data_IF_603884053919
#
_entry.id   IF_603884053919
#
_cell.length_a   1.000
_cell.length_b   1.000
_cell.length_c   1.000
_cell.angle_alpha   90.00
_cell.angle_beta   90.00
_cell.angle_gamma   90.00
#
_symmetry.space_group_name_H-M   'P 1'
#
loop_
_entity.id
_entity.type
_entity.pdbx_description
1 polymer ?
#
# COMPACT_ATOMS: atom_id res chain seq x y z
N UNK A 1 -1.91 -2.66 14.47
CA UNK A 1 -0.99 -1.33 13.77
C UNK A 1 -1.34 -0.24 14.79
N UNK A 2 -2.90 -0.07 14.75
CA UNK A 2 -3.19 1.27 15.15
C UNK A 2 -3.75 1.06 16.51
N UNK A 3 -3.18 0.20 17.26
CA UNK A 3 -3.56 0.08 18.90
C UNK A 3 -2.47 -0.06 19.23
N UNK A 4 -1.09 -0.76 18.37
CA UNK A 4 -0.01 -1.12 18.44
C UNK A 4 1.13 0.24 19.19
N UNK A 5 0.86 0.91 18.34
CA UNK A 5 1.83 2.75 18.47
C UNK A 5 1.48 3.17 20.07
N UNK A 6 0.38 3.20 20.01
CA UNK A 6 0.15 4.08 21.08
C UNK A 6 0.11 3.23 22.76
N UNK A 7 -0.31 1.68 22.65
CA UNK A 7 0.36 0.89 23.58
C UNK A 7 1.42 0.69 24.25
N UNK A 8 2.12 0.81 22.77
CA UNK A 8 3.86 0.57 23.04
C UNK A 8 4.14 1.79 23.54
N UNK A 9 3.67 2.93 23.50
CA UNK A 9 4.58 4.09 23.98
C UNK A 9 3.90 4.00 25.62
N UNK A 10 2.68 4.04 25.60
CA UNK A 10 2.09 3.53 27.13
C UNK A 10 3.12 3.00 27.82
N UNK A 11 3.44 1.57 27.74
CA UNK A 11 4.52 0.88 28.27
C UNK A 11 5.47 1.02 28.09
N UNK A 12 6.26 1.97 27.03
CA UNK A 12 7.43 1.98 27.18
C UNK A 12 7.88 3.15 28.18
N UNK A 13 6.65 4.37 28.61
CA UNK A 13 7.06 5.25 28.93
C UNK A 13 6.86 5.18 30.60
N UNK A 14 5.67 3.92 30.91
CA UNK A 14 5.50 3.28 32.10
C UNK A 14 7.10 1.89 32.48
N UNK A 15 7.20 1.27 31.60
CA UNK A 15 8.30 0.33 32.49
C UNK A 15 9.53 0.35 31.38
N UNK A 16 9.61 1.80 30.62
CA UNK A 16 10.85 1.75 30.04
C UNK A 16 11.24 1.03 28.62
N UNK A 17 12.25 1.58 27.81
CA UNK A 17 12.02 1.12 26.17
C UNK A 17 12.25 0.03 26.03
N UNK A 18 12.49 -1.01 27.02
CA UNK A 18 12.68 -2.89 26.78
C UNK A 18 11.52 -3.30 26.98
N UNK A 19 10.20 -2.59 27.77
CA UNK A 19 8.91 -3.58 28.11
C UNK A 19 8.01 -3.80 26.59
N UNK A 20 8.19 -2.73 25.83
CA UNK A 20 7.45 -3.30 24.17
C UNK A 20 7.74 -4.39 23.82
N UNK A 21 9.38 -4.45 23.89
CA UNK A 21 9.75 -5.74 22.87
C UNK A 21 9.68 -7.09 23.57
N UNK A 22 9.54 -7.30 25.24
CA UNK A 22 9.19 -8.09 26.12
C UNK A 22 7.95 -8.83 25.33
N UNK A 23 7.03 -7.76 25.92
CA UNK A 23 5.25 -7.72 25.69
C UNK A 23 5.32 -8.77 23.76
N UNK A 24 5.63 -7.92 22.80
CA UNK A 24 6.12 -8.29 21.38
C UNK A 24 6.80 -10.08 21.38
N UNK A 25 7.92 -10.38 22.09
CA UNK A 25 8.11 -11.54 22.02
C UNK A 25 7.16 -12.25 22.87
N UNK A 26 6.20 -11.97 24.26
CA UNK A 26 5.53 -13.21 24.33
C UNK A 26 4.46 -13.44 23.51
N UNK A 27 3.75 -12.27 22.91
CA UNK A 27 2.80 -12.29 22.10
C UNK A 27 2.90 -13.20 21.13
N UNK A 28 4.47 -12.91 20.53
CA UNK A 28 4.72 -13.84 19.29
C UNK A 28 4.83 -15.26 19.66
N UNK A 29 5.40 -15.68 21.04
CA UNK A 29 5.54 -17.03 21.30
C UNK A 29 3.93 -17.98 21.67
N UNK A 30 3.08 -16.81 22.18
CA UNK A 30 1.43 -17.48 22.42
C UNK A 30 1.17 -17.86 20.77
N UNK A 31 1.32 -16.78 19.90
CA UNK A 31 0.07 -17.16 18.64
C UNK A 31 1.07 -18.22 18.08
N UNK A 32 2.61 -18.49 17.96
CA UNK A 32 3.42 -19.81 17.55
C UNK A 32 2.77 -20.98 18.02
N UNK A 33 2.73 -20.71 19.47
CA UNK A 33 1.46 -22.29 19.80
C UNK A 33 0.44 -22.12 19.80
N UNK A 34 -0.22 -21.22 19.41
CA UNK A 34 -1.53 -21.00 19.22
C UNK A 34 -1.53 -21.78 17.45
N UNK A 35 -1.15 -21.17 16.29
CA UNK A 35 -0.91 -21.83 15.36
C UNK A 35 -0.60 -23.32 15.38
N UNK A 36 0.31 -23.78 16.10
CA UNK A 36 0.79 -25.43 15.97
C UNK A 36 0.03 -26.29 16.57
N UNK A 37 -0.95 -25.43 17.78
CA UNK A 37 -2.01 -26.45 18.18
C UNK A 37 -3.38 -26.47 17.46
N UNK A 38 -3.40 -25.65 17.06
CA UNK A 38 -5.32 -25.09 16.12
C UNK A 38 -5.11 -25.01 14.92
N UNK A 39 -3.80 -25.10 14.07
CA UNK A 39 -3.85 -25.20 12.76
C UNK A 39 -3.71 -26.61 12.30
N UNK A 40 -5.04 -26.64 11.59
CA UNK A 40 -4.72 -28.41 11.21
C UNK A 40 -3.71 -28.03 9.53
N UNK A 41 -3.29 -29.46 10.04
CA UNK A 41 -2.29 -29.81 8.40
C UNK A 41 -2.74 -29.84 7.22
N UNK A 42 -2.09 -28.65 6.31
CA UNK A 42 -2.43 -28.17 5.04
C UNK A 42 -1.66 -29.23 4.54
N UNK A 43 -2.05 -29.90 3.44
CA UNK A 43 -1.47 -30.31 2.13
C UNK A 43 -0.58 -29.44 1.51
N UNK A 44 0.88 -29.70 1.01
CA UNK A 44 1.59 -29.06 0.42
C UNK A 44 1.06 -28.67 -0.80
N UNK A 45 0.53 -27.68 -1.21
CA UNK A 45 0.69 -27.46 -2.60
C UNK A 45 1.63 -27.76 -3.66
N UNK A 46 1.65 -28.00 -4.68
CA UNK A 46 2.60 -28.81 -5.54
C UNK A 46 3.40 -27.42 -5.93
N UNK A 47 4.86 -27.15 -5.58
CA UNK A 47 5.67 -26.02 -5.23
C UNK A 47 6.14 -26.46 -6.93
N UNK A 48 5.39 -24.97 -7.43
CA UNK A 48 6.27 -24.48 -8.80
C UNK A 48 7.85 -23.95 -9.04
N UNK A 49 8.02 -24.64 -9.35
CA UNK A 49 9.55 -24.26 -9.36
C UNK A 49 9.95 -22.95 -9.47
N UNK A 50 11.04 -22.36 -8.61
CA UNK A 50 11.37 -21.06 -8.24
C UNK A 50 11.64 -20.21 -9.68
N UNK A 51 12.53 -21.26 -10.86
CA UNK A 51 12.63 -20.37 -11.80
C UNK A 51 11.31 -20.34 -12.66
N UNK A 52 10.09 -20.73 -13.02
CA UNK A 52 8.94 -20.84 -13.55
C UNK A 52 8.39 -19.74 -12.99
N UNK A 53 8.29 -19.64 -11.18
CA UNK A 53 7.54 -18.40 -10.50
C UNK A 53 8.15 -17.02 -11.06
N UNK A 54 9.45 -17.19 -11.01
CA UNK A 54 10.63 -15.80 -11.67
C UNK A 54 10.17 -15.58 -12.59
N UNK A 55 9.93 -16.32 -13.80
CA UNK A 55 9.28 -15.80 -15.40
C UNK A 55 8.32 -15.38 -15.55
N UNK A 56 7.39 -15.46 -14.12
CA UNK A 56 5.90 -14.53 -14.34
C UNK A 56 6.27 -12.99 -14.18
N UNK A 57 7.40 -12.64 -13.24
CA UNK A 57 7.86 -11.45 -13.21
C UNK A 57 8.12 -10.96 -14.96
N UNK A 58 8.71 -11.04 -15.75
CA UNK A 58 9.32 -10.93 -16.63
C UNK A 58 7.72 -10.54 -17.72
N UNK A 59 6.56 -10.68 -16.73
CA UNK A 59 5.08 -10.01 -17.68
C UNK A 59 4.86 -8.82 -17.39
N UNK A 60 4.92 -8.25 -18.57
CA UNK A 60 4.59 -6.36 -18.45
C UNK A 60 3.03 -6.31 -17.84
N UNK A 61 2.78 -7.07 -17.61
CA UNK A 61 1.26 -6.52 -16.61
C UNK A 61 1.50 -6.50 -15.26
N UNK A 62 2.64 -7.24 -15.15
CA UNK A 62 2.67 -7.64 -13.09
C UNK A 62 3.63 -7.02 -13.13
N UNK A 63 4.86 -6.36 -13.95
CA UNK A 63 5.88 -5.49 -13.72
C UNK A 63 5.22 -4.18 -13.67
N UNK A 64 4.02 -4.01 -14.25
CA UNK A 64 3.35 -2.75 -14.22
C UNK A 64 2.37 -2.25 -12.72
N UNK A 65 2.19 -3.40 -12.54
CA UNK A 65 1.11 -3.78 -10.97
C UNK A 65 2.40 -3.13 -10.11
N UNK A 66 3.56 -3.93 -10.20
CA UNK A 66 4.15 -3.84 -9.33
C UNK A 66 4.84 -2.39 -8.74
N UNK A 67 5.32 -2.13 -10.31
CA UNK A 67 5.55 -0.60 -9.88
C UNK A 67 4.44 0.51 -9.57
N UNK A 68 3.15 0.47 -10.40
CA UNK A 68 1.96 1.13 -9.81
C UNK A 68 2.35 1.11 -7.98
N UNK A 69 2.16 0.28 -7.06
CA UNK A 69 2.54 -0.15 -6.32
C UNK A 69 3.65 0.78 -5.45
N UNK A 70 4.96 1.15 -5.96
CA UNK A 70 6.49 1.49 -5.75
C UNK A 70 5.81 2.81 -5.49
N UNK A 71 5.12 3.72 -7.02
CA UNK A 71 5.16 4.87 -7.41
C UNK A 71 3.84 5.50 -6.40
N UNK A 72 2.63 4.69 -6.43
CA UNK A 72 1.50 4.86 -5.15
C UNK A 72 1.99 5.19 -3.75
N UNK A 73 3.15 4.27 -3.35
CA UNK A 73 3.61 4.48 -2.19
C UNK A 73 4.57 5.71 -2.08
N UNK A 74 5.25 5.80 -2.93
CA UNK A 74 6.44 7.11 -2.86
C UNK A 74 5.66 8.06 -3.14
N UNK A 75 4.69 8.45 -3.72
CA UNK A 75 3.89 9.26 -3.37
C UNK A 75 3.51 9.71 -2.34
N UNK A 76 2.79 8.59 -1.65
CA UNK A 76 2.15 8.59 -0.60
C UNK A 76 3.25 9.22 0.88
N UNK A 77 4.09 8.39 0.96
CA UNK A 77 5.32 8.80 1.94
C UNK A 77 6.36 9.67 1.23
N UNK A 78 6.51 10.76 0.24
CA UNK A 78 6.86 12.01 -0.43
C UNK A 78 5.99 12.85 0.90
N UNK A 79 5.03 12.95 1.76
CA UNK A 79 4.34 13.93 1.99
C UNK A 79 4.18 13.17 3.52
N UNK A 80 4.26 12.17 4.08
CA UNK A 80 3.46 10.95 4.65
C UNK A 80 5.00 11.54 5.88
N UNK A 81 5.96 10.81 5.46
CA UNK A 81 7.28 10.74 6.39
C UNK A 81 7.76 12.21 6.86
N UNK A 82 7.21 13.09 5.96
CA UNK A 82 7.46 14.36 7.14
C UNK A 82 6.36 15.42 7.48
N UNK A 83 5.28 14.62 7.39
CA UNK A 83 4.27 15.20 7.74
C UNK A 83 3.97 15.62 9.69
N UNK A 84 4.87 15.40 10.22
CA UNK A 84 4.71 16.20 11.53
C UNK A 84 5.31 17.86 11.38
N UNK A 85 6.67 17.65 10.47
CA UNK A 85 6.98 18.94 10.37
C UNK A 85 5.93 20.06 9.52
N UNK A 86 5.25 19.31 8.46
CA UNK A 86 4.36 19.90 7.67
C UNK A 86 3.22 20.25 8.69
N UNK A 87 2.51 19.90 9.45
CA UNK A 87 1.85 20.28 10.19
C UNK A 87 2.20 21.27 11.36
N UNK A 88 3.57 21.33 11.79
CA UNK A 88 4.33 22.22 12.67
C UNK A 88 4.59 23.62 11.80
N UNK A 89 4.85 23.52 10.46
CA UNK A 89 5.85 24.79 9.58
C UNK A 89 4.42 25.52 9.21
N UNK A 90 3.94 24.59 8.79
CA UNK A 90 2.36 25.25 8.08
C UNK A 90 1.28 25.29 8.25
N UNK A 91 0.71 24.16 9.52
CA UNK A 91 -0.94 24.48 10.35
C UNK A 91 -0.46 25.21 11.44
N UNK A 92 1.34 25.75 12.24
CA UNK A 92 1.69 25.60 13.69
C UNK A 92 1.12 24.81 14.87
N UNK A 93 0.90 23.75 14.50
CA UNK A 93 0.01 22.85 15.43
C UNK A 93 1.18 22.83 16.45
N UNK A 94 0.60 22.37 17.87
CA UNK A 94 1.37 21.96 18.71
C UNK A 94 1.84 20.39 18.39
N UNK A 95 2.26 19.76 19.89
CA UNK A 95 2.47 18.38 20.18
C UNK A 95 1.12 17.76 20.36
N UNK A 96 0.10 18.29 21.35
CA UNK A 96 -1.10 17.93 21.59
C UNK A 96 -1.55 17.40 19.89
N UNK A 97 -2.03 18.63 19.34
CA UNK A 97 -2.81 18.72 18.10
C UNK A 97 -1.94 17.57 17.25
N UNK A 98 -1.16 17.78 17.37
CA UNK A 98 -0.36 16.69 16.05
C UNK A 98 -0.91 15.57 16.63
N UNK A 99 -0.38 14.57 17.74
CA UNK A 99 -0.87 13.65 18.25
C UNK A 99 -2.29 13.38 18.13
N UNK A 100 -3.59 14.13 17.88
CA UNK A 100 -4.84 14.10 17.49
C UNK A 100 -4.75 13.84 16.22
N UNK A 101 -4.22 14.37 15.36
CA UNK A 101 -4.38 14.40 13.82
C UNK A 101 -3.68 12.96 13.91
N UNK A 102 -2.73 12.66 13.98
CA UNK A 102 -1.84 11.15 13.92
C UNK A 102 -3.28 10.09 14.71
N UNK A 103 -4.17 10.05 15.50
CA UNK A 103 -4.74 9.27 15.91
C UNK A 103 -6.16 9.62 15.08
N UNK A 104 -6.64 10.22 14.27
CA UNK A 104 -7.81 10.68 14.15
C UNK A 104 -7.41 9.91 11.87
N UNK A 105 -5.94 10.42 11.76
CA UNK A 105 -5.48 9.65 10.41
C UNK A 105 -5.56 7.93 10.43
N UNK A 106 -5.10 7.56 12.29
CA UNK A 106 -4.96 6.06 12.10
C UNK A 106 -6.40 5.63 12.14
N UNK A 107 -7.40 6.10 12.64
CA UNK A 107 -8.40 5.41 12.61
C UNK A 107 -8.84 5.39 10.39
N UNK A 108 -9.02 6.48 10.20
CA UNK A 108 -9.62 6.83 8.84
C UNK A 108 -8.66 6.04 8.35
N UNK A 109 -7.62 5.64 8.25
CA UNK A 109 -6.41 4.30 7.36
C UNK A 109 -7.04 2.98 7.33
N UNK A 110 -7.82 2.61 8.85
CA UNK A 110 -8.21 1.46 9.16
C UNK A 110 -9.93 0.80 8.50
N UNK A 111 -10.23 2.29 8.14
CA UNK A 111 -11.71 2.53 7.89
C UNK A 111 -11.43 2.33 6.43
N UNK A 112 -10.42 2.90 5.99
CA UNK A 112 -9.73 2.91 4.92
C UNK A 112 -9.75 1.71 3.95
N UNK A 113 -8.61 1.25 4.96
CA UNK A 113 -8.36 -0.60 4.20
C UNK A 113 -9.44 -1.22 4.17
N UNK A 114 -10.66 -1.34 5.30
CA UNK A 114 -11.75 -1.77 4.85
C UNK A 114 -12.79 -1.89 3.58
N UNK A 115 -12.69 -0.49 3.50
CA UNK A 115 -13.61 0.19 2.33
C UNK A 115 -12.98 -0.59 0.95
N UNK A 116 -11.38 -0.63 1.13
CA UNK A 116 -11.00 -0.97 -0.08
C UNK A 116 -10.91 -2.53 -0.35
N UNK A 117 -11.11 -2.90 0.83
CA UNK A 117 -11.37 -4.56 0.78
C UNK A 117 -12.85 -5.36 0.25
N UNK A 118 -13.65 -4.56 0.82
CA UNK A 118 -15.14 -4.09 0.27
C UNK A 118 -15.21 -4.09 -1.31
N UNK A 119 -14.90 -2.62 -1.49
CA UNK A 119 -14.99 -1.86 -2.87
C UNK A 119 -14.06 -2.89 -4.01
N UNK A 120 -12.78 -3.50 -3.36
CA UNK A 120 -12.15 -4.94 -4.42
C UNK A 120 -13.60 -6.05 -4.15
N UNK A 121 -13.95 -6.74 -3.70
CA UNK A 121 -14.59 -7.68 -3.89
C UNK A 121 -15.84 -7.31 -4.52
N UNK A 122 -16.54 -5.89 -4.58
CA UNK A 122 -17.91 -5.37 -4.51
C UNK A 122 -17.64 -5.29 -6.03
N UNK A 123 -16.92 -4.17 -6.44
CA UNK A 123 -16.22 -3.59 -8.07
C UNK A 123 -15.68 -4.59 -8.69
N UNK A 124 -15.15 -5.18 -8.40
CA UNK A 124 -13.54 -5.78 -8.65
C UNK A 124 -11.83 -4.75 -8.61
N UNK A 125 -11.19 -5.71 -8.35
CA UNK A 125 -9.90 -5.16 -8.09
C UNK A 125 -9.61 -4.14 -9.08
N UNK A 126 -9.86 -3.94 -10.39
CA UNK A 126 -9.71 -3.19 -11.63
C UNK A 126 -10.32 -2.33 -11.15
N UNK A 127 -11.29 -2.31 -11.20
CA UNK A 127 -12.21 -0.65 -11.32
C UNK A 127 -12.15 0.05 -10.12
N UNK A 128 -12.00 -0.89 -9.09
CA UNK A 128 -11.47 -0.44 -7.38
C UNK A 128 -10.17 0.46 -7.70
N UNK A 129 -9.15 0.19 -8.21
CA UNK A 129 -7.73 0.88 -8.65
C UNK A 129 -8.04 1.49 -9.59
N UNK A 130 -8.73 1.44 -10.49
CA UNK A 130 -8.68 2.78 -11.90
C UNK A 130 -9.87 4.07 -10.87
N UNK A 131 -10.53 3.96 -10.08
CA UNK A 131 -11.43 4.50 -8.81
C UNK A 131 -10.31 5.42 -8.24
N UNK A 132 -9.70 4.91 -6.93
CA UNK A 132 -9.39 4.77 -5.85
C UNK A 132 -7.78 5.72 -6.08
N UNK A 133 -7.22 5.17 -7.11
CA UNK A 133 -5.51 5.84 -7.34
C UNK A 133 -6.05 7.02 -7.85
N UNK A 134 -6.68 7.84 -8.93
CA UNK A 134 -6.69 9.02 -9.46
C UNK A 134 -7.67 9.80 -8.19
N UNK A 135 -8.58 9.19 -7.15
CA UNK A 135 -9.08 10.05 -5.95
C UNK A 135 -7.89 10.02 -5.49
N UNK A 136 -6.72 9.74 -4.93
CA UNK A 136 -5.73 9.80 -4.39
C UNK A 136 -5.06 10.97 -4.71
N UNK A 137 -5.06 11.04 -6.40
CA UNK A 137 -3.60 11.86 -6.73
C UNK A 137 -4.54 12.69 -6.49
N UNK A 138 -5.88 13.50 -6.89
CA UNK A 138 -6.48 14.75 -6.51
C UNK A 138 -6.55 15.21 -5.07
N UNK A 139 -6.91 14.40 -4.39
CA UNK A 139 -6.59 14.29 -2.21
C UNK A 139 -5.10 15.04 -2.30
N UNK A 140 -3.98 14.47 -2.81
CA UNK A 140 -2.63 14.92 -1.96
C UNK A 140 -2.42 16.18 -3.25
N UNK A 141 -2.89 16.50 -4.16
CA UNK A 141 -3.11 17.63 -4.68
C UNK A 141 -3.89 18.79 -4.02
N UNK A 142 -4.62 18.49 -3.26
CA UNK A 142 -5.34 19.15 -2.33
C UNK A 142 -5.37 19.53 -0.91
N UNK A 143 -4.35 18.57 0.08
CA UNK A 143 -3.90 19.03 1.07
C UNK A 143 -3.12 20.46 1.38
N UNK A 144 -2.11 20.79 0.29
CA UNK A 144 -1.22 22.56 0.40
C UNK A 144 -2.57 23.51 0.37
N UNK A 145 -3.56 23.16 -0.85
CA UNK A 145 -4.69 23.97 -0.17
C UNK A 145 -5.54 24.60 0.74
N UNK A 146 -5.50 23.00 0.95
CA UNK A 146 -6.35 23.11 2.62
C UNK A 146 -6.12 23.47 4.00
N UNK A 147 -4.75 24.64 3.39
CA UNK A 147 -4.28 24.69 4.99
C UNK A 147 -4.98 26.04 5.58
N UNK A 148 -5.68 26.88 5.10
CA UNK A 148 -6.58 28.11 5.27
C UNK A 148 -7.28 27.92 6.15
N UNK A 149 -8.05 26.70 6.46
CA UNK A 149 -8.71 26.09 7.49
C UNK A 149 -8.62 24.64 8.09
N UNK A 150 -8.36 24.73 9.38
CA UNK A 150 -7.83 22.96 10.01
C UNK A 150 -8.74 22.41 9.98
N UNK A 151 -10.47 22.70 9.94
CA UNK A 151 -11.47 22.17 9.51
C UNK A 151 -11.74 21.36 8.08
N UNK A 152 -11.38 21.87 7.02
CA UNK A 152 -11.13 21.68 6.03
C UNK A 152 -9.96 21.06 5.66
N UNK A 153 -9.22 21.21 6.14
CA UNK A 153 -7.57 19.96 6.03
C UNK A 153 -7.60 18.53 6.90
N UNK A 154 -8.64 18.66 8.00
CA UNK A 154 -8.65 17.36 8.62
C UNK A 154 -9.86 16.76 7.90
N UNK A 155 -10.53 17.21 7.11
CA UNK A 155 -11.60 16.76 6.45
C UNK A 155 -11.15 16.30 5.05
N UNK A 156 -9.76 16.92 4.09
CA UNK A 156 -9.03 15.96 3.16
C UNK A 156 -8.28 15.23 4.00
N UNK A 157 -7.48 15.43 4.91
CA UNK A 157 -6.44 14.34 5.74
C UNK A 157 -7.32 13.00 5.69
N UNK A 158 -9.01 12.76 6.35
CA UNK A 158 -9.40 11.85 6.38
C UNK A 158 -9.82 11.03 5.20
N UNK A 159 -9.83 12.01 3.94
CA UNK A 159 -10.09 11.19 2.86
C UNK A 159 -8.97 10.79 2.16
N UNK A 160 -7.76 11.53 2.40
CA UNK A 160 -5.98 11.17 2.07
C UNK A 160 -6.01 9.75 2.64
N UNK A 161 -6.37 10.24 4.02
CA UNK A 161 -6.09 8.93 4.99
C UNK A 161 -6.56 7.39 4.77
N UNK A 162 -7.62 7.69 4.19
CA UNK A 162 -8.49 6.36 4.21
C UNK A 162 -8.09 6.34 2.43
N UNK A 163 -7.87 7.01 1.62
CA UNK A 163 -7.46 6.41 -0.06
C UNK A 163 -6.05 5.50 -0.06
N UNK A 164 -4.94 6.19 1.12
CA UNK A 164 -3.96 5.16 1.05
C UNK A 164 -3.94 4.02 1.52
N UNK A 165 -4.65 3.37 2.17
CA UNK A 165 -4.91 2.27 2.84
C UNK A 165 -6.04 1.37 1.91
N UNK A 166 -6.70 1.98 1.47
CA UNK A 166 -8.08 1.66 0.79
C UNK A 166 -6.88 0.46 -0.84
N UNK A 167 -6.00 1.24 -1.15
CA UNK A 167 -5.22 0.69 -2.70
C UNK A 167 -4.89 -0.92 -2.50
N UNK A 168 -3.98 -1.09 -0.80
CA UNK A 168 -3.55 -2.11 -0.93
C UNK A 168 -4.66 -3.38 -0.81
N UNK A 169 -5.20 -3.56 -0.26
CA UNK A 169 -6.12 -4.79 -0.42
C UNK A 169 -6.49 -4.95 -1.98
N UNK A 170 -6.73 -3.79 -2.97
CA UNK A 170 -7.24 -3.91 -3.84
C UNK A 170 -5.93 -4.07 -4.96
N UNK A 171 -5.13 -3.72 -4.83
CA UNK A 171 -3.58 -4.32 -4.75
C UNK A 171 -3.20 -5.88 -4.90
N UNK A 172 -3.24 -6.03 -3.70
CA UNK A 172 -2.85 -7.98 -3.44
C UNK A 172 -4.30 -8.29 -3.95
N UNK A 173 -5.34 -8.14 -4.03
CA UNK A 173 -6.57 -8.95 -4.88
C UNK A 173 -6.24 -9.28 -6.33
N UNK A 174 -6.37 -7.93 -6.98
CA UNK A 174 -5.36 -7.77 -8.45
C UNK A 174 -4.37 -8.88 -8.64
N UNK A 175 -3.03 -8.74 -7.96
CA UNK A 175 -1.93 -9.84 -8.10
C UNK A 175 -1.97 -10.97 -8.23
N UNK A 176 -2.95 -11.41 -6.95
CA UNK A 176 -3.78 -12.75 -6.34
C UNK A 176 -4.62 -13.84 -7.77
N UNK A 177 -5.47 -12.75 -8.48
CA UNK A 177 -6.12 -12.77 -9.58
C UNK A 177 -5.40 -13.08 -10.65
N UNK A 178 -4.58 -11.89 -10.71
CA UNK A 178 -3.06 -11.91 -12.31
C UNK A 178 -2.51 -13.15 -12.07
N UNK A 179 -2.19 -13.76 -11.60
CA UNK A 179 -1.70 -15.18 -11.45
C UNK A 179 -1.40 -16.03 -10.28
N UNK A 180 -2.51 -16.87 -10.36
CA UNK A 180 -3.06 -17.69 -8.67
C UNK A 180 -2.00 -18.52 -8.82
N UNK A 181 -1.17 -19.06 -9.66
CA UNK A 181 -0.28 -20.13 -9.50
C UNK A 181 1.03 -19.68 -8.65
N UNK A 182 1.66 -18.25 -8.85
CA UNK A 182 2.43 -17.56 -8.07
C UNK A 182 2.26 -16.56 -7.52
N UNK A 183 0.93 -16.33 -6.76
CA UNK A 183 0.58 -15.97 -6.00
C UNK A 183 1.11 -15.51 -4.50
N UNK A 184 1.70 -16.16 -3.92
CA UNK A 184 2.98 -16.23 -2.91
C UNK A 184 4.02 -15.35 -2.96
N UNK A 185 4.77 -15.33 -4.39
CA UNK A 185 5.84 -14.94 -4.55
C UNK A 185 5.06 -13.73 -5.35
N UNK A 186 4.00 -13.35 -5.89
CA UNK A 186 3.83 -12.01 -6.22
C UNK A 186 3.32 -10.71 -5.31
N UNK A 187 3.05 -11.75 -3.78
CA UNK A 187 2.79 -10.88 -2.73
C UNK A 187 4.17 -10.74 -1.34
N UNK A 188 4.94 -11.82 -1.91
CA UNK A 188 6.28 -11.05 -0.92
C UNK A 188 6.95 -10.22 -2.11
N UNK A 189 7.10 -10.28 -3.25
CA UNK A 189 7.27 -8.93 -4.28
C UNK A 189 6.81 -7.88 -4.01
N UNK A 190 5.61 -7.87 -4.01
CA UNK A 190 4.72 -6.76 -3.42
C UNK A 190 5.32 -5.89 -1.95
N UNK A 191 5.44 -7.09 -1.16
CA UNK A 191 5.51 -6.33 0.23
C UNK A 191 7.15 -5.98 0.03
N UNK A 192 8.14 -6.32 -1.11
CA UNK A 192 9.48 -6.00 -1.20
C UNK A 192 8.88 -4.41 -2.00
N UNK A 193 8.52 -4.27 -2.54
CA UNK A 193 7.67 -3.22 -4.11
C UNK A 193 7.41 -1.95 -2.91
N UNK A 194 6.32 -2.36 -1.52
CA UNK A 194 5.94 -1.24 -0.59
C UNK A 194 7.29 -1.09 0.03
N UNK A 195 7.85 -1.68 0.59
CA UNK A 195 9.17 -1.07 1.64
C UNK A 195 10.08 -0.46 0.64
N UNK A 196 10.32 -0.43 -0.77
CA UNK A 196 11.07 0.24 -2.05
C UNK A 196 10.74 1.55 -2.01
N UNK A 197 9.20 1.68 -2.31
CA UNK A 197 8.28 2.25 -2.49
C UNK A 197 8.16 3.49 -0.93
N UNK A 198 8.31 2.72 -0.14
CA UNK A 198 8.83 4.20 1.26
C UNK A 198 10.23 4.62 1.29
N UNK A 199 11.11 3.93 0.86
CA UNK A 199 12.57 4.09 1.16
C UNK A 199 12.51 5.35 -0.47
N UNK A 200 12.39 5.25 -1.13
CA UNK A 200 12.09 6.06 -2.37
C UNK A 200 11.22 7.42 -2.33
N UNK A 201 10.25 6.98 -1.49
CA UNK A 201 9.32 8.37 -1.28
C UNK A 201 9.94 9.20 0.39
N UNK A 202 10.37 8.71 0.84
CA UNK A 202 10.95 9.14 2.08
C UNK A 202 12.50 10.05 1.53
N UNK A 203 13.37 9.66 0.57
CA UNK A 203 14.27 9.59 0.19
C UNK A 203 14.02 11.27 -0.63
N UNK A 204 13.38 10.83 -1.57
CA UNK A 204 12.90 12.33 -2.39
C UNK A 204 12.01 13.42 -1.28
N UNK A 205 11.26 12.78 -0.67
CA UNK A 205 10.98 13.96 0.10
C UNK A 205 11.55 14.66 1.07
N UNK A 206 12.95 14.24 1.41
CA UNK A 206 14.37 14.65 2.14
C UNK A 206 14.86 15.63 1.32
N UNK A 207 15.32 15.22 0.05
CA UNK A 207 15.88 16.25 -1.00
C UNK A 207 15.24 17.15 -1.53
N UNK A 208 13.56 17.25 -1.64
CA UNK A 208 12.28 18.52 -1.56
C UNK A 208 12.47 19.50 -0.64
N UNK A 209 12.64 18.63 0.51
CA UNK A 209 12.48 19.61 2.11
C UNK A 209 14.18 20.33 2.04
N UNK A 210 14.88 19.63 1.40
CA UNK A 210 16.80 20.30 1.98
C UNK A 210 16.71 21.61 0.90
N UNK A 211 15.97 21.93 -0.34
CA UNK A 211 15.93 22.55 -1.36
C UNK A 211 14.98 23.56 -1.54
N UNK A 212 13.90 22.87 -0.68
CA UNK A 212 12.43 23.63 -1.11
C UNK A 212 11.54 24.18 0.26
N UNK A 213 10.69 24.49 -0.22
CA UNK A 213 9.32 24.80 0.58
C UNK A 213 9.17 23.23 1.32
N UNK A 214 8.35 22.72 2.64
CA UNK A 214 7.80 21.05 2.82
C UNK A 214 6.26 21.25 2.40
N UNK A 215 5.90 22.05 1.72
CA UNK A 215 4.57 22.15 0.77
C UNK A 215 4.90 21.56 -0.14
N UNK A 216 6.36 21.82 -1.00
CA UNK A 216 6.34 21.10 -2.08
C UNK A 216 6.23 19.39 -2.40
N UNK A 217 6.43 18.65 -1.06
CA UNK A 217 6.11 17.43 -1.01
C UNK A 217 4.94 16.93 -1.51
N UNK A 218 3.83 17.46 -1.01
CA UNK A 218 2.14 17.24 -1.69
C UNK A 218 2.31 17.19 -3.44
N UNK A 219 3.29 18.21 -4.19
CA UNK A 219 3.00 18.48 -5.01
C UNK A 219 3.64 17.58 -5.91
N UNK A 220 5.29 16.97 -5.03
CA UNK A 220 5.51 15.97 -5.76
C UNK A 220 5.11 14.77 -5.40
N UNK A 221 4.94 14.38 -4.22
CA UNK A 221 3.86 13.00 -3.98
C UNK A 221 2.49 13.23 -4.99
N UNK A 222 1.94 14.16 -5.29
CA UNK A 222 0.70 13.97 -6.31
C UNK A 222 1.09 13.63 -8.11
N UNK A 223 2.60 14.22 -7.95
CA UNK A 223 3.09 13.90 -9.60
C UNK A 223 3.13 12.14 -9.56
N UNK A 224 3.85 11.89 -8.47
CA UNK A 224 4.65 9.48 -8.62
C UNK A 224 2.83 9.47 -8.91
N UNK A 225 2.13 9.91 -7.36
CA UNK A 225 1.26 8.94 -7.54
C UNK A 225 -0.04 9.09 -9.34
N UNK A 226 0.28 10.11 -9.65
CA UNK A 226 -0.12 10.39 -11.34
C UNK A 226 0.29 9.23 -11.98
N UNK A 227 1.47 9.12 -12.07
CA UNK A 227 2.21 8.20 -12.90
C UNK A 227 1.77 6.93 -12.83
N UNK A 228 1.92 6.96 -11.70
CA UNK A 228 1.42 5.33 -10.99
C UNK A 228 -0.16 5.57 -11.31
N UNK A 229 -0.83 5.88 -11.35
CA UNK A 229 -2.26 6.19 -12.92
C UNK A 229 -1.70 5.21 -14.06
N UNK A 230 -1.61 6.21 -14.46
CA UNK A 230 -1.09 5.78 -15.93
C UNK A 230 -0.34 4.17 -16.08
N UNK A 231 0.81 4.08 -15.46
CA UNK A 231 0.75 2.93 -14.69
C UNK A 231 0.21 1.49 -14.57
N UNK A 232 -1.02 1.99 -14.10
CA UNK A 232 -2.53 1.26 -13.43
C UNK A 232 -3.06 0.86 -15.03
N UNK A 233 -3.23 2.19 -15.56
CA UNK A 233 -3.86 1.72 -17.15
C UNK A 233 -3.62 1.01 -17.81
N UNK A 234 -1.93 1.04 -17.88
CA UNK A 234 -1.43 0.14 -18.94
C UNK A 234 -1.20 -0.99 -18.43
N UNK A 235 -1.45 -1.62 -17.15
CA UNK A 235 -1.29 -2.56 -16.66
C UNK A 235 -2.78 -3.61 -16.74
N UNK A 236 -3.76 -2.54 -16.65
CA UNK A 236 -5.27 -3.11 -16.83
C UNK A 236 -5.43 -3.12 -18.39
N UNK A 237 -4.82 -2.48 -19.76
CA UNK A 237 -5.17 -2.43 -20.54
C UNK A 237 -4.47 -4.44 -21.40
N UNK A 238 -3.66 -4.20 -20.47
CA UNK A 238 -3.08 -5.71 -20.97
C UNK A 238 -3.88 -7.61 -20.87
N UNK A 239 -4.25 -8.22 -21.78
CA UNK A 239 -4.72 -8.86 -21.77
C UNK A 239 -4.17 -10.56 -20.39
N UNK A 240 -5.15 -10.68 -19.85
CA UNK A 240 -4.44 -11.43 -18.19
C UNK A 240 -3.92 -12.78 -18.70
N UNK A 241 -2.38 -12.92 -18.13
CA UNK A 241 -2.10 -14.16 -18.33
C UNK A 241 -2.96 -15.40 -18.85
N UNK A 242 -4.11 -15.95 -18.19
CA UNK A 242 -4.65 -16.86 -18.30
C UNK A 242 -5.79 -16.62 -19.81
N UNK A 243 -6.00 -15.60 -20.47
CA UNK A 243 -5.94 -15.84 -21.57
C UNK A 243 -5.14 -16.15 -22.87
N UNK A 244 -3.56 -15.95 -22.30
CA UNK A 244 -2.56 -15.90 -23.56
C UNK A 244 -2.41 -17.95 -23.31
N UNK A 245 -2.20 -18.04 -21.96
CA UNK A 245 -2.48 -19.23 -22.13
C UNK A 245 -3.41 -20.49 -22.67
N UNK A 246 -4.51 -20.05 -22.62
CA UNK A 246 -5.82 -20.21 -23.43
C UNK A 246 -5.56 -20.41 -24.58
N UNK A 247 -5.07 -19.08 -25.24
CA UNK A 247 -5.14 -18.86 -26.92
C UNK A 247 -3.77 -19.48 -27.15
N UNK A 248 -3.25 -19.86 -26.76
CA UNK A 248 -1.87 -20.53 -26.86
C UNK A 248 -1.95 -22.20 -26.85
N UNK A 249 -2.57 -22.47 -26.22
CA UNK A 249 -3.24 -24.01 -25.93
C UNK A 249 -4.19 -24.11 -26.99
N UNK A 250 -5.09 -23.23 -27.70
CA UNK A 250 -5.96 -23.36 -28.87
C UNK A 250 -5.24 -23.08 -29.80
N UNK A 251 -4.33 -22.44 -30.25
CA UNK A 251 -3.25 -22.25 -31.03
C UNK A 251 -2.69 -23.44 -31.49
N UNK A 252 -2.44 -24.54 -30.39
CA UNK A 252 -1.60 -25.58 -30.47
C UNK A 252 -2.53 -27.03 -30.96
N UNK A 253 -3.83 -26.81 -30.31
CA UNK A 253 -4.21 -28.33 -30.61
C UNK A 253 -4.86 -27.72 -32.07
N UNK A 254 -5.18 -26.48 -32.65
CA UNK A 254 -5.40 -26.30 -34.09
C UNK A 254 -4.21 -26.91 -34.66
N UNK A 255 -3.13 -26.44 -34.66
CA UNK A 255 -2.44 -27.42 -35.64
C UNK A 255 -1.81 -28.67 -35.49
N UNK A 256 -2.24 -29.72 -34.19
CA UNK A 256 -2.18 -30.74 -34.23
C UNK A 256 -3.73 -31.52 -35.00
N UNK A 257 -4.57 -30.69 -35.73
CA UNK A 257 -5.69 -30.96 -36.14
C UNK A 257 -5.56 -31.26 -37.62
N UNK A 258 -4.50 -30.61 -38.47
CA UNK A 258 -4.00 -30.46 -39.70
C UNK A 258 -2.84 -31.47 -39.97
#
# INVERSE_FOLDING_TARGET
MVLGIPLGLLIGKAYGWRAPFILISVLTLITMIGIAVLLPRIAPKQVIPLRQQLLTLKKPKIISAQLTTVLVLSGHLTLYAYFTPFLQEVLHLNANWISFVYFVFCIAAVVGGGLGGWSADRWGSVKSTLVIIPAFAIVIFLIPVSTFSFYLFLVVMVVWSMLSWAITPAQQNYLIKTAPESSDIQLSLNASALQLGIALGSAVGGVVIANHSIVNNAWVGGLFVLVAFLCAIFSVTRPSIELLATKERFEHLQKESV
#
